data_IF_656948815650
#
_entry.id   IF_656948815650
#
_cell.length_a   1.000
_cell.length_b   1.000
_cell.length_c   1.000
_cell.angle_alpha   90.00
_cell.angle_beta   90.00
_cell.angle_gamma   90.00
#
_symmetry.space_group_name_H-M   'P 1'
#
loop_
_entity.id
_entity.type
_entity.pdbx_description
1 polymer ?
#
# COMPACT_ATOMS: atom_id res chain seq x y z
N UNK A 1 12.99 -7.50 4.48
CA UNK A 1 11.46 -7.50 4.20
C UNK A 1 10.72 -7.99 2.98
N UNK A 2 10.97 -7.11 2.01
CA UNK A 2 10.42 -7.69 0.57
C UNK A 2 11.07 -8.38 -0.61
N UNK A 3 11.73 -9.01 -0.97
CA UNK A 3 12.51 -9.31 -2.27
C UNK A 3 12.06 -9.93 -3.51
N UNK A 4 12.57 -9.20 -4.50
CA UNK A 4 11.85 -9.63 -6.19
C UNK A 4 13.55 -10.46 -6.39
N UNK A 5 13.34 -11.91 -6.98
CA UNK A 5 14.73 -12.45 -7.34
C UNK A 5 14.01 -12.60 -8.97
N UNK A 6 14.78 -11.77 -9.91
CA UNK A 6 15.04 -11.93 -10.76
C UNK A 6 13.58 -12.22 -11.80
N UNK A 7 12.71 -11.41 -10.72
CA UNK A 7 10.95 -10.98 -11.36
C UNK A 7 10.76 -10.83 -12.65
N UNK A 8 10.01 -11.49 -13.23
CA UNK A 8 9.27 -11.42 -14.49
C UNK A 8 7.71 -11.30 -14.33
N UNK A 9 6.98 -10.61 -14.52
CA UNK A 9 5.88 -10.29 -14.91
C UNK A 9 4.96 -10.28 -16.18
N UNK A 10 4.37 -11.70 -16.92
CA UNK A 10 3.57 -11.31 -18.37
C UNK A 10 2.21 -11.90 -18.47
N UNK A 11 1.79 -10.67 -18.52
CA UNK A 11 -0.25 -10.88 -19.13
C UNK A 11 -0.55 -11.77 -20.06
N UNK A 12 -1.74 -12.00 -19.58
CA UNK A 12 -1.85 -13.55 -20.62
C UNK A 12 -2.02 -12.52 -22.35
N UNK A 13 -2.46 -10.90 -22.79
CA UNK A 13 -2.14 -10.64 -23.74
C UNK A 13 -0.62 -10.89 -24.35
N UNK A 14 0.40 -11.17 -23.80
CA UNK A 14 1.59 -11.11 -24.01
C UNK A 14 2.49 -9.64 -23.38
N UNK A 15 1.77 -8.80 -23.12
CA UNK A 15 2.46 -7.90 -22.54
C UNK A 15 3.29 -8.11 -21.56
N UNK A 16 4.94 -8.00 -21.17
CA UNK A 16 5.56 -8.11 -20.14
C UNK A 16 5.84 -6.91 -19.56
N UNK A 17 5.18 -6.83 -17.83
CA UNK A 17 5.20 -5.64 -17.15
C UNK A 17 6.27 -5.35 -16.00
N UNK A 18 7.07 -6.80 -15.97
CA UNK A 18 8.18 -6.95 -15.09
C UNK A 18 9.24 -7.53 -16.16
N UNK A 19 10.69 -7.31 -16.00
CA UNK A 19 11.77 -8.06 -17.02
C UNK A 19 12.75 -8.08 -16.44
N UNK A 20 12.81 -8.98 -15.81
CA UNK A 20 13.71 -9.65 -14.64
C UNK A 20 14.42 -8.40 -13.17
N UNK A 21 13.17 -7.68 -12.70
CA UNK A 21 13.21 -7.14 -11.59
C UNK A 21 13.94 -8.43 -10.34
N UNK A 22 15.05 -7.25 -10.08
CA UNK A 22 15.73 -7.57 -8.61
C UNK A 22 16.12 -6.53 -7.68
N UNK A 23 15.24 -6.92 -6.61
CA UNK A 23 15.29 -5.97 -5.57
C UNK A 23 14.64 -6.45 -4.16
N UNK A 24 16.01 -5.79 -2.95
CA UNK A 24 15.44 -6.11 -1.71
C UNK A 24 14.98 -4.79 -1.15
N UNK A 25 13.68 -4.65 -0.28
CA UNK A 25 13.50 -3.39 0.94
C UNK A 25 13.31 -4.55 2.02
N UNK A 26 14.72 -3.79 3.11
CA UNK A 26 14.98 -4.06 3.95
C UNK A 26 13.85 -4.09 5.51
N UNK A 27 14.13 -4.90 6.11
CA UNK A 27 12.60 -3.94 6.92
C UNK A 27 12.62 -2.77 7.58
N UNK A 28 11.84 -2.11 8.41
CA UNK A 28 11.74 -0.65 8.52
C UNK A 28 12.37 0.29 7.65
N UNK A 29 12.86 0.03 6.07
CA UNK A 29 12.91 0.81 5.24
C UNK A 29 11.25 1.65 4.85
N UNK A 30 11.81 2.85 3.79
CA UNK A 30 10.89 3.24 3.10
C UNK A 30 11.60 3.23 1.79
N UNK A 31 10.91 2.97 0.60
CA UNK A 31 11.89 2.92 -0.79
C UNK A 31 10.17 3.51 -1.94
N UNK A 32 10.64 4.58 -2.30
CA UNK A 32 9.76 4.88 -3.50
C UNK A 32 10.15 4.12 -5.13
N UNK A 33 9.26 3.16 -5.62
CA UNK A 33 9.34 3.51 -6.80
C UNK A 33 8.50 4.29 -7.69
N UNK A 34 9.69 4.88 -8.63
CA UNK A 34 9.51 6.04 -9.54
C UNK A 34 9.36 5.60 -11.02
N UNK A 35 9.19 6.50 -12.03
CA UNK A 35 8.89 5.95 -13.49
C UNK A 35 7.65 6.57 -13.95
N UNK A 36 7.78 7.02 -15.82
CA UNK A 36 6.96 6.90 -16.17
C UNK A 36 5.02 6.20 -16.33
N UNK A 37 4.23 6.52 -16.61
CA UNK A 37 2.97 5.56 -16.56
C UNK A 37 3.55 4.59 -17.98
N UNK A 38 3.15 3.49 -17.25
CA UNK A 38 3.12 1.88 -17.97
C UNK A 38 4.26 1.52 -17.85
N UNK A 39 5.45 1.76 -16.98
CA UNK A 39 6.71 1.60 -16.17
C UNK A 39 6.74 0.08 -15.25
N UNK A 40 5.44 -0.29 -14.88
CA UNK A 40 5.26 -1.53 -14.38
C UNK A 40 5.46 -1.06 -12.73
N UNK A 41 5.28 0.16 -11.99
CA UNK A 41 4.90 0.34 -10.68
C UNK A 41 4.04 -0.60 -9.93
N UNK A 42 2.78 -0.23 -10.10
CA UNK A 42 1.32 -0.90 -9.61
C UNK A 42 1.50 -2.70 -10.29
N UNK A 43 2.11 -2.94 -10.98
CA UNK A 43 3.03 -4.78 -11.16
C UNK A 43 3.65 -4.77 -10.33
N UNK A 44 4.73 -4.04 -9.72
CA UNK A 44 5.64 -4.54 -8.99
C UNK A 44 5.00 -4.76 -7.41
N UNK A 45 4.27 -3.41 -7.21
CA UNK A 45 3.73 -3.24 -6.11
C UNK A 45 2.26 -4.20 -5.66
N UNK A 46 1.57 -4.70 -6.49
CA UNK A 46 0.34 -6.03 -6.55
C UNK A 46 1.08 -7.40 -6.14
N UNK A 47 2.47 -7.40 -7.38
CA UNK A 47 3.37 -8.74 -6.47
C UNK A 47 3.55 -8.69 -5.51
N UNK A 48 4.06 -7.78 -4.80
CA UNK A 48 4.37 -7.98 -2.85
C UNK A 48 3.41 -7.76 -2.25
N UNK A 49 2.65 -7.32 -2.80
CA UNK A 49 0.74 -7.40 -1.81
C UNK A 49 0.34 -8.73 -2.14
N UNK A 50 1.04 -10.04 -3.32
CA UNK A 50 0.59 -10.88 -3.16
C UNK A 50 -0.86 -10.86 -4.06
N UNK A 51 -0.91 -9.92 -4.65
CA UNK A 51 -2.56 -9.47 -5.33
C UNK A 51 -2.25 -10.34 -6.91
N UNK A 52 -1.35 -10.44 -7.41
CA UNK A 52 -0.61 -10.83 -8.72
C UNK A 52 0.40 -12.24 -8.00
N UNK A 53 0.22 -13.11 -9.11
CA UNK A 53 1.86 -13.27 -8.96
C UNK A 53 2.95 -13.50 -10.17
N UNK A 54 3.76 -13.91 -9.67
CA UNK A 54 5.09 -13.74 -10.83
C UNK A 54 5.11 -14.79 -12.04
N UNK A 55 5.00 -14.44 -13.34
CA UNK A 55 5.38 -15.55 -13.95
C UNK A 55 6.48 -16.12 -14.07
N UNK A 56 7.86 -15.67 -13.39
CA UNK A 56 8.91 -16.17 -13.50
C UNK A 56 9.75 -15.36 -12.19
N UNK A 57 10.97 -16.65 -11.98
CA UNK A 57 11.47 -15.95 -10.61
C UNK A 57 10.90 -15.50 -9.55
N UNK A 58 11.47 -15.35 -8.39
CA UNK A 58 10.42 -15.30 -7.25
C UNK A 58 10.17 -13.89 -6.65
N UNK A 59 8.98 -13.68 -5.91
CA UNK A 59 8.78 -12.58 -4.47
C UNK A 59 8.96 -12.97 -3.48
N UNK A 60 9.67 -12.70 -2.86
CA UNK A 60 9.45 -13.35 -1.02
C UNK A 60 8.53 -12.08 -0.12
N UNK A 61 7.92 -11.91 0.87
CA UNK A 61 7.12 -11.45 1.74
C UNK A 61 7.06 -11.91 3.01
N UNK A 62 7.93 -11.04 4.09
CA UNK A 62 8.01 -11.31 5.43
C UNK A 62 8.66 -13.12 5.27
N UNK A 63 10.01 -13.35 4.20
CA UNK A 63 10.23 -14.61 4.48
C UNK A 63 9.27 -16.12 3.60
N UNK A 64 8.00 -15.65 3.38
CA UNK A 64 7.33 -15.95 2.46
C UNK A 64 7.77 -16.12 0.75
N UNK A 65 7.61 -17.57 0.48
CA UNK A 65 7.37 -17.34 -0.98
C UNK A 65 6.67 -17.20 -1.63
N UNK A 66 5.72 -16.31 -2.46
CA UNK A 66 4.22 -15.95 -2.53
C UNK A 66 4.50 -16.71 -3.95
N UNK A 67 5.13 -17.66 -4.86
CA UNK A 67 5.17 -18.15 -6.13
C UNK A 67 4.69 -19.69 -5.58
N UNK A 68 4.54 -20.01 -4.19
CA UNK A 68 4.48 -21.31 -3.23
C UNK A 68 3.32 -21.49 -2.53
N UNK A 69 3.25 -20.32 -1.79
CA UNK A 69 2.19 -19.79 -0.74
C UNK A 69 0.63 -20.03 -1.15
N UNK A 70 -0.45 -20.77 -0.41
CA UNK A 70 -1.27 -21.68 -0.75
C UNK A 70 -2.40 -20.39 -0.24
N UNK A 71 -3.34 -20.77 -0.94
CA UNK A 71 -4.81 -19.96 -0.69
C UNK A 71 -5.13 -19.07 0.99
N UNK A 72 -4.56 -20.20 1.93
CA UNK A 72 -5.03 -19.84 3.01
C UNK A 72 -3.97 -18.62 3.82
N UNK A 73 -2.43 -19.30 3.40
CA UNK A 73 -1.18 -18.54 3.66
C UNK A 73 -1.31 -17.02 3.35
N UNK A 74 -1.57 -17.15 1.88
CA UNK A 74 -1.68 -15.98 1.51
C UNK A 74 -2.97 -14.97 1.76
N UNK A 75 -4.11 -15.26 2.15
CA UNK A 75 -5.13 -14.70 3.26
C UNK A 75 -4.21 -14.27 4.64
N UNK A 76 -3.51 -14.70 5.24
CA UNK A 76 -3.22 -14.83 6.48
C UNK A 76 -2.06 -13.24 6.18
N UNK A 77 -1.34 -13.32 4.88
CA UNK A 77 -0.28 -12.35 4.71
C UNK A 77 -0.85 -11.34 4.47
N UNK A 78 -1.90 -11.11 3.87
CA UNK A 78 -2.61 -10.09 3.57
C UNK A 78 -3.30 -9.06 4.57
N UNK A 79 -3.72 -10.04 6.01
CA UNK A 79 -4.36 -9.04 7.26
C UNK A 79 -3.14 -8.38 8.06
N UNK A 80 -1.56 -8.89 7.31
CA UNK A 80 -0.59 -8.31 8.36
C UNK A 80 -0.33 -7.05 6.92
N UNK A 81 -0.71 -6.81 5.77
CA UNK A 81 -0.55 -5.76 4.94
C UNK A 81 -1.46 -4.84 5.14
N UNK A 82 -0.75 -3.14 5.49
CA UNK A 82 -1.51 -2.48 4.93
C UNK A 82 -1.64 -2.10 3.32
N UNK A 83 -2.68 -1.84 2.80
CA UNK A 83 -2.68 -1.74 1.04
C UNK A 83 -3.41 -0.40 0.85
N UNK A 84 -3.30 1.09 0.22
CA UNK A 84 -3.65 2.10 -0.09
C UNK A 84 -3.51 1.93 -1.78
N UNK A 85 -4.79 1.81 -2.52
CA UNK A 85 -5.13 1.32 -3.58
C UNK A 85 -4.88 3.20 -4.56
N UNK A 86 -4.58 3.35 -5.65
CA UNK A 86 -4.79 4.50 -6.43
C UNK A 86 -6.44 4.73 -6.23
N UNK A 87 -7.20 3.84 -6.60
CA UNK A 87 -8.49 3.85 -7.03
C UNK A 87 -9.38 3.88 -5.87
N UNK A 88 -8.91 3.86 -5.00
CA UNK A 88 -9.46 4.08 -3.48
C UNK A 88 -10.34 2.48 -2.80
N UNK A 89 -10.91 1.66 -3.67
CA UNK A 89 -11.23 0.71 -3.27
C UNK A 89 -12.13 0.83 -2.43
N UNK A 90 -13.03 2.09 -1.83
CA UNK A 90 -13.54 2.37 -0.81
C UNK A 90 -15.32 2.00 -1.15
N UNK A 91 -15.92 1.09 0.04
CA UNK A 91 -17.30 0.63 -0.19
C UNK A 91 -18.34 1.87 0.09
N UNK A 92 -18.80 2.31 -0.88
CA UNK A 92 -20.28 3.51 -0.47
C UNK A 92 -21.24 3.13 -0.08
N UNK A 93 -21.72 1.53 -0.15
CA UNK A 93 -22.59 1.81 0.90
C UNK A 93 -22.22 1.25 2.25
N UNK A 94 -21.38 1.69 2.81
CA UNK A 94 -21.04 1.57 4.05
C UNK A 94 -20.30 2.83 4.76
N UNK A 95 -20.54 3.30 5.86
CA UNK A 95 -19.97 4.70 7.03
C UNK A 95 -18.37 4.33 6.78
N UNK A 96 -17.97 6.00 7.00
CA UNK A 96 -16.67 5.31 7.28
C UNK A 96 -15.77 4.65 8.10
N UNK A 97 -16.42 4.58 9.23
CA UNK A 97 -16.17 3.58 10.26
C UNK A 97 -16.59 1.51 10.26
N UNK A 98 -17.43 1.93 9.14
CA UNK A 98 -17.46 0.45 8.52
C UNK A 98 -16.47 -0.07 7.36
N UNK A 99 -15.79 0.65 6.82
CA UNK A 99 -15.09 0.74 5.95
C UNK A 99 -13.30 0.32 6.68
N UNK A 100 -13.51 1.08 7.79
CA UNK A 100 -11.95 1.41 8.31
C UNK A 100 -12.28 -0.43 9.64
N UNK A 101 -13.21 -0.56 9.67
CA UNK A 101 -13.15 -2.06 10.35
C UNK A 101 -13.40 -3.24 9.84
N UNK A 102 -13.36 -3.01 8.56
CA UNK A 102 -13.48 -4.09 7.65
C UNK A 102 -12.11 -5.36 7.81
N UNK A 103 -10.85 -4.95 7.60
CA UNK A 103 -10.03 -5.78 8.19
C UNK A 103 -9.95 -6.07 9.19
N UNK A 104 -10.07 -5.40 10.05
CA UNK A 104 -10.52 -5.81 11.71
C UNK A 104 -11.46 -7.25 11.89
N UNK A 105 -12.78 -7.33 10.89
CA UNK A 105 -13.70 -8.05 10.94
C UNK A 105 -12.55 -8.98 10.06
N UNK A 106 -12.15 -9.01 8.76
CA UNK A 106 -11.73 -10.07 8.16
C UNK A 106 -10.64 -10.92 9.23
N UNK A 107 -9.68 -10.21 9.74
CA UNK A 107 -9.01 -11.06 10.52
C UNK A 107 -9.58 -11.18 12.37
N UNK A 108 -11.29 -11.24 12.31
CA UNK A 108 -11.67 -11.96 13.22
C UNK A 108 -11.56 -11.33 14.77
N UNK A 109 -10.63 -9.90 14.60
CA UNK A 109 -10.18 -9.15 15.75
C UNK A 109 -11.96 -9.51 16.62
N UNK A 110 -11.48 -9.55 17.90
CA UNK A 110 -12.30 -8.95 19.10
C UNK A 110 -13.43 -7.63 19.08
N UNK A 111 -14.04 -8.43 18.94
CA UNK A 111 -15.48 -7.11 18.97
C UNK A 111 -15.36 -6.07 19.73
N UNK A 112 -15.46 -6.47 21.19
CA UNK A 112 -14.94 -5.06 22.20
C UNK A 112 -14.16 -4.42 21.93
N UNK A 113 -12.92 -4.88 21.10
CA UNK A 113 -11.90 -3.88 21.16
C UNK A 113 -11.82 -3.00 19.18
N UNK A 114 -12.82 -3.65 18.22
CA UNK A 114 -12.80 -3.18 17.44
C UNK A 114 -13.03 -1.38 17.38
N UNK A 115 -13.88 -0.75 18.04
CA UNK A 115 -14.59 0.76 17.96
C UNK A 115 -13.42 1.45 18.65
N UNK A 116 -12.49 0.99 19.66
CA UNK A 116 -11.43 1.37 20.13
C UNK A 116 -10.19 1.52 19.33
N UNK A 117 -10.01 0.39 18.44
CA UNK A 117 -8.80 0.82 17.16
C UNK A 117 -9.31 1.49 15.99
N UNK A 118 -10.56 1.24 15.46
CA UNK A 118 -10.84 2.50 14.21
C UNK A 118 -10.83 3.93 14.74
N UNK A 119 -11.09 3.77 15.62
CA UNK A 119 -11.22 5.29 16.19
C UNK A 119 -10.02 6.18 16.15
N UNK A 120 -8.98 5.31 16.56
CA UNK A 120 -7.75 5.76 16.53
C UNK A 120 -6.74 5.72 15.48
N UNK A 121 -6.90 4.90 14.48
CA UNK A 121 -7.14 4.84 13.02
C UNK A 121 -7.78 6.08 12.41
N UNK A 122 -8.77 6.46 12.63
CA UNK A 122 -9.29 7.37 12.18
C UNK A 122 -9.24 8.78 12.46
N UNK A 123 -8.70 8.93 13.93
CA UNK A 123 -7.96 10.24 14.86
C UNK A 123 -6.66 10.27 14.29
N UNK A 124 -5.99 9.15 13.77
CA UNK A 124 -4.27 9.53 13.07
C UNK A 124 -4.58 10.35 12.01
N UNK A 125 -5.60 9.75 10.99
CA UNK A 125 -5.49 10.76 9.90
C UNK A 125 -6.62 11.97 10.02
N UNK A 126 -6.53 12.03 10.88
CA UNK A 126 -8.18 13.68 10.94
C UNK A 126 -9.24 12.86 10.46
N UNK A 127 -9.85 11.98 10.73
CA UNK A 127 -11.53 11.54 10.75
C UNK A 127 -12.31 11.11 11.62
N UNK A 128 -12.04 11.25 12.88
CA UNK A 128 -12.36 10.84 13.85
C UNK A 128 -13.83 11.65 14.06
N UNK A 129 -13.91 12.85 13.38
CA UNK A 129 -14.97 13.34 13.44
C UNK A 129 -16.29 12.97 12.45
N UNK A 130 -15.69 12.44 11.51
CA UNK A 130 -16.78 11.86 10.37
C UNK A 130 -16.89 10.47 10.31
N UNK A 131 -17.17 9.85 11.59
CA UNK A 131 -16.46 7.97 11.50
C UNK A 131 -18.19 7.88 11.17
N UNK A 132 -18.98 8.41 11.28
CA UNK A 132 -20.98 8.18 10.45
C UNK A 132 -20.96 8.78 9.19
N UNK A 133 -20.45 9.39 8.44
CA UNK A 133 -20.35 9.78 7.90
C UNK A 133 -20.25 8.47 6.06
N UNK A 134 -21.09 8.83 5.24
CA UNK A 134 -20.68 8.37 3.85
C UNK A 134 -19.79 8.48 3.02
N UNK A 135 -18.62 7.69 2.89
CA UNK A 135 -17.59 8.12 1.75
C UNK A 135 -17.88 9.03 0.94
N UNK A 136 -19.48 8.57 0.18
CA UNK A 136 -19.53 9.53 -1.02
C UNK A 136 -19.53 11.29 -0.61
N UNK A 137 -19.58 11.58 0.71
CA UNK A 137 -19.85 12.66 1.35
C UNK A 137 -18.43 13.49 1.54
N UNK A 138 -17.12 12.37 1.46
CA UNK A 138 -16.31 12.82 1.39
C UNK A 138 -15.28 14.17 0.60
N UNK A 139 -14.10 14.78 0.84
CA UNK A 139 -13.54 15.48 -0.30
C UNK A 139 -12.61 13.90 -0.68
N UNK A 140 -11.87 14.20 -1.82
CA UNK A 140 -11.30 13.11 -2.67
C UNK A 140 -9.59 13.19 -1.63
N UNK A 141 -9.09 14.17 -0.60
CA UNK A 141 -8.24 14.22 0.45
C UNK A 141 -8.59 13.06 1.46
N UNK A 142 -9.96 13.72 1.66
CA UNK A 142 -10.54 12.81 3.24
C UNK A 142 -10.55 11.57 2.76
N UNK A 143 -11.20 11.05 1.20
CA UNK A 143 -11.60 9.65 1.00
C UNK A 143 -9.85 9.10 0.84
N UNK A 144 -8.92 9.47 0.00
CA UNK A 144 -7.74 9.08 0.42
C UNK A 144 -6.78 8.78 1.68
N UNK A 145 -7.31 9.73 2.67
CA UNK A 145 -7.01 9.67 4.46
C UNK A 145 -8.19 8.69 4.77
N UNK A 146 -8.88 7.91 4.20
CA UNK A 146 -10.00 6.84 4.71
C UNK A 146 -9.39 5.81 4.23
N UNK A 147 -8.73 5.68 3.08
CA UNK A 147 -8.07 4.87 2.73
C UNK A 147 -6.72 4.00 3.10
N UNK A 148 -6.06 5.35 4.11
CA UNK A 148 -4.85 4.67 4.84
C UNK A 148 -5.28 4.83 6.50
N UNK A 149 -6.69 5.11 6.87
CA UNK A 149 -7.31 4.63 8.00
C UNK A 149 -7.51 3.18 7.70
N UNK A 150 -8.25 2.76 6.98
CA UNK A 150 -8.31 1.02 6.31
C UNK A 150 -7.13 0.87 6.34
N UNK A 151 -6.13 0.69 5.77
CA UNK A 151 -4.61 -0.24 5.44
C UNK A 151 -3.95 -0.08 7.05
N UNK A 152 -3.88 0.57 7.89
CA UNK A 152 -2.94 0.98 9.20
C UNK A 152 -3.77 0.44 10.68
N UNK A 153 -5.30 0.08 10.30
CA UNK A 153 -6.23 -0.35 11.15
C UNK A 153 -5.20 -1.42 11.99
N UNK A 154 -5.03 -2.62 11.43
CA UNK A 154 -4.40 -3.88 11.70
C UNK A 154 -2.78 -3.30 12.27
N UNK A 155 -2.42 -2.40 12.70
CA UNK A 155 -1.10 -2.05 12.60
C UNK A 155 0.05 -3.02 11.54
N UNK A 156 -0.11 -2.81 10.31
CA UNK A 156 0.75 -4.11 9.86
C UNK A 156 2.01 -3.48 10.13
N UNK A 157 2.53 -4.65 9.62
CA UNK A 157 4.22 -4.51 9.62
C UNK A 157 5.22 -3.80 7.80
N UNK A 158 4.44 -3.92 6.93
CA UNK A 158 4.63 -3.67 5.40
C UNK A 158 3.34 -2.60 5.66
N UNK A 159 3.45 -1.49 5.17
CA UNK A 159 2.49 -0.65 4.23
C UNK A 159 3.03 -0.12 2.49
N UNK A 160 2.00 -0.83 1.63
CA UNK A 160 2.26 -0.79 0.31
C UNK A 160 0.99 0.08 0.06
N UNK A 161 1.67 1.52 -0.65
CA UNK A 161 0.77 2.71 -1.48
C UNK A 161 0.86 2.63 -2.91
N UNK A 162 0.04 2.69 -4.12
CA UNK A 162 -0.08 2.75 -4.95
C UNK A 162 -0.59 4.24 -5.54
N UNK A 163 0.44 5.29 -5.79
CA UNK A 163 -0.05 6.69 -6.58
C UNK A 163 -0.74 7.35 -4.93
N UNK A 164 0.10 7.21 -3.37
CA UNK A 164 -1.07 7.59 -2.57
C UNK A 164 -1.23 9.17 -2.89
N UNK A 165 -0.42 10.04 -3.36
CA UNK A 165 -0.64 11.46 -3.81
C UNK A 165 -1.32 12.20 -5.12
N UNK A 166 -1.59 11.40 -5.79
CA UNK A 166 -2.28 11.08 -6.88
C UNK A 166 -3.48 11.71 -7.01
N UNK A 167 -3.59 12.91 -7.36
CA UNK A 167 -5.33 14.36 -8.07
C UNK A 167 -4.97 14.48 -6.49
N UNK A 168 -4.23 14.55 -5.65
CA UNK A 168 -4.17 15.58 -4.42
C UNK A 168 -3.76 17.03 -4.74
N UNK A 169 -4.57 17.96 -4.11
CA UNK A 169 -3.80 19.23 -4.04
C UNK A 169 -2.23 19.54 -3.52
N UNK A 170 -1.65 19.78 -3.60
CA UNK A 170 -0.12 19.78 -2.68
C UNK A 170 -0.23 20.07 -1.63
N UNK A 171 -1.11 20.64 -0.86
CA UNK A 171 -1.44 21.25 1.03
C UNK A 171 -1.55 19.64 1.28
N UNK A 172 -2.63 18.60 0.65
CA UNK A 172 -2.91 17.19 1.12
C UNK A 172 -1.99 16.45 0.65
N UNK A 173 -1.41 16.60 -0.09
CA UNK A 173 -0.02 15.63 -0.89
C UNK A 173 0.93 15.91 0.38
N UNK A 174 1.17 16.88 0.83
CA UNK A 174 2.01 17.30 2.19
C UNK A 174 1.47 16.25 3.38
N UNK A 175 0.25 16.27 3.53
CA UNK A 175 -0.07 15.61 5.22
C UNK A 175 0.16 14.01 4.94
N UNK A 176 -0.36 13.52 3.36
CA UNK A 176 -0.18 12.35 3.37
C UNK A 176 1.63 11.79 3.47
N UNK A 177 2.49 12.35 2.86
CA UNK A 177 3.57 12.25 2.66
C UNK A 177 4.29 12.02 4.20
N UNK A 178 3.68 13.20 5.03
CA UNK A 178 3.65 13.44 6.45
C UNK A 178 3.32 11.98 7.14
N UNK A 179 2.04 11.28 7.03
CA UNK A 179 1.45 10.10 7.50
C UNK A 179 2.42 9.23 7.09
N UNK A 180 2.81 8.90 5.71
CA UNK A 180 3.66 7.86 5.87
C UNK A 180 5.17 8.06 6.54
N UNK A 181 5.84 9.13 6.53
CA UNK A 181 6.77 9.23 7.21
C UNK A 181 6.86 8.90 8.98
N UNK A 182 5.59 9.55 9.54
CA UNK A 182 5.07 8.74 10.79
C UNK A 182 5.50 7.39 10.97
N UNK A 183 4.72 7.02 10.14
CA UNK A 183 4.14 5.03 10.34
C UNK A 183 6.00 4.66 9.79
N UNK A 184 6.72 5.06 8.97
CA UNK A 184 8.10 4.30 8.71
C UNK A 184 8.73 4.89 10.24
N UNK A 185 8.65 5.66 10.82
CA UNK A 185 9.67 6.40 12.10
C UNK A 185 9.11 5.51 13.27
N UNK A 186 8.37 4.81 13.39
CA UNK A 186 7.67 3.63 14.41
C UNK A 186 7.87 2.46 13.46
N UNK A 187 8.86 2.07 12.75
CA UNK A 187 9.41 0.82 12.13
C UNK A 187 8.17 0.23 11.29
N UNK A 188 7.66 0.83 10.41
CA UNK A 188 6.92 -0.10 9.57
C UNK A 188 7.35 0.16 8.10
N UNK A 189 7.79 -1.01 7.61
CA UNK A 189 8.15 -0.81 6.34
C UNK A 189 7.12 -0.32 4.79
N UNK A 190 8.10 0.42 4.23
CA UNK A 190 7.16 1.10 3.18
C UNK A 190 7.45 0.79 1.96
N UNK A 191 6.45 0.47 0.94
CA UNK A 191 6.60 0.65 -0.35
C UNK A 191 5.68 1.04 -1.12
N UNK A 192 6.14 2.71 -1.64
CA UNK A 192 5.14 2.86 -2.75
C UNK A 192 5.65 3.59 -4.03
N UNK A 193 4.40 4.01 -4.68
CA UNK A 193 4.76 4.36 -6.15
C UNK A 193 4.43 5.61 -6.07
N UNK A 194 5.04 6.31 -6.97
CA UNK A 194 4.78 8.07 -6.94
C UNK A 194 5.42 8.67 -8.43
N UNK A 195 4.90 9.81 -8.57
CA UNK A 195 5.82 10.70 -10.05
C UNK A 195 5.66 11.95 -9.31
N UNK A 196 5.15 12.26 -7.72
CA UNK A 196 5.51 13.47 -7.44
C UNK A 196 6.53 13.28 -6.63
N UNK A 197 7.62 14.48 -7.48
CA UNK A 197 8.97 14.76 -6.94
C UNK A 197 8.90 15.80 -5.89
N UNK A 198 8.53 16.62 -5.40
CA UNK A 198 8.03 17.44 -4.34
C UNK A 198 7.78 16.66 -3.15
N UNK A 199 6.76 15.67 -2.66
CA UNK A 199 6.70 14.73 -2.24
C UNK A 199 7.54 13.54 -2.00
N UNK A 200 8.57 13.07 -3.11
CA UNK A 200 9.46 12.28 -3.27
C UNK A 200 11.19 13.15 -2.45
N UNK A 201 10.76 14.17 -2.92
CA UNK A 201 12.25 15.10 -1.58
C UNK A 201 11.90 15.49 -0.62
N UNK A 202 10.78 15.38 0.36
CA UNK A 202 10.12 15.33 1.28
C UNK A 202 10.33 14.29 2.04
N UNK A 203 9.79 12.69 1.32
CA UNK A 203 10.17 11.34 1.90
C UNK A 203 11.36 11.19 2.72
N UNK A 204 12.72 11.83 1.54
CA UNK A 204 14.25 10.94 2.36
C UNK A 204 14.10 10.11 2.41
N UNK A 205 13.31 9.20 1.19
CA UNK A 205 13.70 7.63 0.88
C UNK A 205 14.50 7.27 -0.04
N UNK A 206 15.10 5.84 -0.07
CA UNK A 206 15.65 5.47 -1.09
C UNK A 206 14.75 5.35 -2.48
N UNK A 207 15.03 5.73 -3.80
CA UNK A 207 14.40 5.71 -4.77
C UNK A 207 14.69 4.68 -5.86
N UNK A 208 14.07 4.01 -6.07
CA UNK A 208 14.04 3.06 -7.30
C UNK A 208 13.40 3.49 -8.84
N UNK A 209 14.15 3.79 -9.71
CA UNK A 209 13.45 4.15 -10.82
C UNK A 209 13.20 2.79 -11.82
N UNK A 210 12.16 2.74 -12.31
CA UNK A 210 11.73 1.50 -13.15
C UNK A 210 11.07 2.02 -14.19
N UNK A 211 12.24 1.64 -15.06
CA UNK A 211 11.73 2.17 -16.86
C UNK A 211 11.85 0.59 -17.90
N UNK A 212 10.39 0.31 -18.31
CA UNK A 212 9.94 -0.46 -19.19
C UNK A 212 10.13 -1.73 -18.68
N UNK A 213 9.70 -2.06 -17.25
CA UNK A 213 9.45 -3.04 -16.48
C UNK A 213 11.16 -3.45 -16.17
N UNK A 214 12.05 -2.71 -15.93
CA UNK A 214 13.54 -2.43 -15.60
C UNK A 214 13.51 -1.97 -14.57
N UNK A 215 14.06 -2.13 -13.60
CA UNK A 215 15.34 -1.40 -12.57
C UNK A 215 16.43 -0.37 -13.57
N UNK A 216 16.35 0.77 -13.36
CA UNK A 216 17.07 1.42 -13.88
C UNK A 216 18.24 1.70 -13.21
N UNK A 217 19.80 2.14 -13.25
CA UNK A 217 20.60 2.42 -12.60
C UNK A 217 20.77 3.74 -11.94
#
# INVERSE_FOLDING_TARGET
MITFSNTIKRYPNGFEALRGVTLTVEKGEMVAITGHSGAGKSTLLKLAAGIELASQGSVLVSNQNLSHIKAAGLAVLRQNLGLVFQDHKLLFDRSVFENVSLPLSIAAFPRTEVGKRVRAALDKVGLLNREKANPITLSGGEQQRLCIARAIVNRPAILIADEPTGNLDQAYAATIVDLFKSFNQVGVTVLLSTHDEVGLARLNCRRIHLDQGKISA
#
